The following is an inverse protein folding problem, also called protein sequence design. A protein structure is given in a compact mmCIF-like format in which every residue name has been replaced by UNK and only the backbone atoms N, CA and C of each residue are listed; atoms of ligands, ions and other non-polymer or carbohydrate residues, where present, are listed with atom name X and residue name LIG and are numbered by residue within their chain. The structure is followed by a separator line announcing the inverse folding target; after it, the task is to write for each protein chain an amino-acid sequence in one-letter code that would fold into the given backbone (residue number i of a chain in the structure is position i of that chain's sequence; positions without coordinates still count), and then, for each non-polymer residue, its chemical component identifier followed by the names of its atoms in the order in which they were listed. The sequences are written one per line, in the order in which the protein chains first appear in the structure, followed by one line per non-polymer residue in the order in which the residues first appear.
data_IF_261283108941
#
_entry.id   IF_261283108941
#
_cell.length_a   1.000
_cell.length_b   1.000
_cell.length_c   1.000
_cell.angle_alpha   90.00
_cell.angle_beta   90.00
_cell.angle_gamma   90.00
#
_symmetry.space_group_name_H-M   'P 1'
#
loop_
_entity.id
_entity.type
_entity.pdbx_description
1 polymer ?
#
# COMPACT_ATOMS: atom_id res chain seq x y z
N UNK A 1 -1.64 74.79 20.81
CA UNK A 1 -0.45 74.54 19.86
C UNK A 1 -0.55 73.33 19.54
N UNK A 2 -0.51 72.99 18.20
CA UNK A 2 -0.99 71.61 17.38
C UNK A 2 0.28 70.83 17.66
N UNK A 3 0.33 69.91 18.10
CA UNK A 3 1.49 68.86 18.15
C UNK A 3 1.50 67.78 16.60
N UNK A 4 2.77 67.37 15.97
CA UNK A 4 3.03 66.56 14.76
C UNK A 4 2.36 65.38 15.25
N UNK A 5 2.09 64.53 14.55
CA UNK A 5 1.77 63.04 14.38
C UNK A 5 3.08 62.50 13.38
N UNK A 6 3.86 62.28 14.23
CA UNK A 6 5.36 61.45 13.37
C UNK A 6 4.54 59.83 12.78
N UNK A 7 4.49 60.41 11.54
CA UNK A 7 4.21 59.05 10.36
C UNK A 7 5.27 58.06 10.65
N UNK A 8 5.06 56.70 11.08
CA UNK A 8 5.66 55.55 11.41
C UNK A 8 6.28 54.79 10.01
N UNK A 9 6.95 55.28 9.34
CA UNK A 9 7.89 54.63 8.28
C UNK A 9 7.51 53.43 8.33
N UNK A 10 6.60 52.38 7.89
CA UNK A 10 7.35 50.72 7.57
C UNK A 10 7.63 50.65 6.67
N UNK A 11 8.79 49.94 6.96
CA UNK A 11 9.81 49.35 5.23
C UNK A 11 8.98 48.28 4.84
N UNK A 12 8.58 48.46 3.40
CA UNK A 12 8.33 47.73 2.77
C UNK A 12 9.35 46.97 1.85
N UNK A 13 8.81 45.18 1.97
CA UNK A 13 9.43 44.24 1.34
C UNK A 13 10.26 44.76 0.43
N UNK A 14 11.71 44.34 0.15
CA UNK A 14 12.38 44.12 -1.18
C UNK A 14 12.29 43.53 -2.15
N UNK A 15 11.77 43.54 -3.16
CA UNK A 15 11.83 43.05 -4.62
C UNK A 15 12.35 41.30 -4.62
N UNK A 16 13.74 42.14 -4.72
CA UNK A 16 14.81 41.35 -4.32
C UNK A 16 14.26 40.02 -3.21
N UNK A 17 14.56 40.17 -2.16
CA UNK A 17 13.79 39.58 -0.90
C UNK A 17 12.84 38.69 -1.15
N UNK A 18 11.59 38.99 -1.72
CA UNK A 18 10.90 38.41 -1.88
C UNK A 18 11.05 36.95 -3.10
N UNK A 19 12.11 37.29 -4.31
CA UNK A 19 12.28 36.64 -5.23
C UNK A 19 13.55 35.35 -4.95
N UNK A 20 14.05 35.70 -4.25
CA UNK A 20 14.95 34.68 -3.48
C UNK A 20 14.10 33.58 -2.92
N UNK A 21 12.84 33.82 -1.53
CA UNK A 21 12.51 33.01 -1.32
C UNK A 21 11.26 32.33 -2.42
N UNK A 22 11.20 33.24 -2.80
CA UNK A 22 10.42 32.10 -3.94
C UNK A 22 10.53 31.35 -4.50
N UNK A 23 12.08 31.47 -5.04
CA UNK A 23 13.46 30.41 -5.87
C UNK A 23 13.28 29.16 -4.60
N UNK A 24 13.71 29.65 -3.42
CA UNK A 24 13.46 28.39 -2.82
C UNK A 24 12.46 27.46 -2.93
N UNK A 25 11.07 28.13 -2.18
CA UNK A 25 10.10 27.83 -2.37
C UNK A 25 9.77 26.39 -3.38
N UNK A 26 10.15 27.36 -4.55
CA UNK A 26 10.04 26.49 -6.00
C UNK A 26 11.07 25.23 -6.15
N UNK A 27 12.42 25.42 -5.62
CA UNK A 27 13.07 24.28 -5.86
C UNK A 27 12.54 23.18 -4.83
N UNK A 28 12.56 23.82 -3.17
CA UNK A 28 11.84 22.89 -2.11
C UNK A 28 10.23 21.88 -2.61
N UNK A 29 9.63 22.83 -3.29
CA UNK A 29 7.80 22.14 -3.60
C UNK A 29 8.43 21.44 -5.03
N UNK A 30 9.32 21.38 -5.65
CA UNK A 30 9.76 20.89 -6.87
C UNK A 30 10.08 19.37 -6.59
N UNK A 31 11.15 19.35 -5.42
CA UNK A 31 11.89 18.37 -4.87
C UNK A 31 10.68 17.44 -4.05
N UNK A 32 9.75 18.12 -3.21
CA UNK A 32 9.00 17.38 -2.50
C UNK A 32 8.42 16.19 -3.26
N UNK A 33 7.50 16.64 -4.36
CA UNK A 33 6.47 16.51 -5.10
C UNK A 33 6.93 15.37 -5.67
N UNK A 34 8.61 14.89 -6.38
CA UNK A 34 9.39 13.65 -6.91
C UNK A 34 9.78 12.57 -5.49
N UNK A 35 9.71 13.44 -4.68
CA UNK A 35 9.97 12.50 -3.36
C UNK A 35 8.69 11.72 -3.32
N UNK A 36 7.66 12.25 -3.31
CA UNK A 36 6.17 11.55 -2.52
C UNK A 36 5.67 10.08 -3.47
N UNK A 37 6.07 10.31 -4.85
CA UNK A 37 6.31 9.30 -5.92
C UNK A 37 6.99 8.12 -6.00
N UNK A 38 8.63 8.58 -5.77
CA UNK A 38 9.37 7.80 -4.85
C UNK A 38 9.14 6.56 -4.01
N UNK A 39 8.33 7.29 -2.72
CA UNK A 39 8.60 6.76 -1.54
C UNK A 39 7.12 5.97 -2.02
N UNK A 40 5.73 6.32 -2.51
CA UNK A 40 5.25 5.25 -3.04
C UNK A 40 5.40 4.31 -3.59
N UNK A 41 6.20 4.38 -4.64
CA UNK A 41 6.79 3.28 -5.37
C UNK A 41 7.48 2.37 -4.57
N UNK A 42 8.62 2.28 -3.77
CA UNK A 42 9.27 2.42 -2.63
C UNK A 42 8.71 1.41 -1.94
N UNK A 43 6.89 1.60 -1.44
CA UNK A 43 5.99 0.86 -0.27
C UNK A 43 5.68 -0.27 -1.52
N UNK A 44 5.11 0.33 -2.83
CA UNK A 44 4.61 -0.96 -3.51
C UNK A 44 6.09 -1.72 -4.22
N UNK A 45 6.94 -1.86 -4.03
CA UNK A 45 8.14 -2.86 -4.00
C UNK A 45 8.18 -3.29 -2.72
N UNK A 46 8.21 -3.00 -1.89
CA UNK A 46 8.18 -3.41 -0.59
C UNK A 46 6.91 -4.49 -0.01
N UNK A 47 5.77 -3.88 -0.72
CA UNK A 47 4.75 -5.06 -0.40
C UNK A 47 4.71 -6.03 -1.35
N UNK A 48 5.22 -6.11 -2.82
CA UNK A 48 5.47 -7.15 -3.69
C UNK A 48 6.58 -8.03 -2.24
N UNK A 49 7.66 -7.68 -2.12
CA UNK A 49 8.35 -8.70 -1.28
C UNK A 49 7.71 -9.13 -0.08
N UNK A 50 6.89 -8.65 0.38
CA UNK A 50 5.95 -9.17 2.10
C UNK A 50 4.72 -10.21 1.05
N UNK A 51 4.38 -9.89 -0.20
CA UNK A 51 3.56 -10.95 -1.16
C UNK A 51 4.50 -12.26 -1.19
N UNK A 52 5.59 -12.17 -1.64
CA UNK A 52 5.95 -13.03 -2.09
C UNK A 52 6.99 -14.17 -0.66
N UNK A 53 6.89 -13.30 0.34
CA UNK A 53 7.64 -13.85 1.83
C UNK A 53 6.44 -14.92 2.39
N UNK A 54 5.23 -13.86 2.61
CA UNK A 54 3.98 -14.71 2.83
C UNK A 54 3.88 -15.92 2.05
N UNK A 55 3.80 -15.64 0.50
CA UNK A 55 3.35 -16.75 -0.35
C UNK A 55 4.57 -18.11 0.12
N UNK A 56 5.73 -17.81 0.24
CA UNK A 56 6.95 -18.65 0.35
C UNK A 56 6.32 -19.59 2.00
N UNK A 57 6.00 -18.63 2.44
CA UNK A 57 5.98 -19.57 4.46
C UNK A 57 4.73 -20.15 4.30
N UNK A 58 3.50 -20.02 3.35
CA UNK A 58 2.01 -20.68 3.77
C UNK A 58 2.76 -21.74 2.48
N UNK A 59 3.11 -21.54 1.39
CA UNK A 59 3.49 -22.59 -0.03
C UNK A 59 4.45 -23.71 0.88
N UNK A 60 5.63 -23.17 1.28
CA UNK A 60 6.12 -24.05 2.10
C UNK A 60 5.55 -24.74 3.32
N UNK A 61 4.75 -24.83 4.17
CA UNK A 61 3.69 -24.92 5.13
C UNK A 61 2.84 -25.93 4.27
N UNK A 62 2.13 -25.85 3.48
CA UNK A 62 1.31 -26.22 2.60
C UNK A 62 1.40 -27.84 2.13
N UNK A 63 2.55 -28.23 2.44
CA UNK A 63 3.13 -29.82 1.85
C UNK A 63 2.43 -30.39 2.96
N UNK A 64 1.97 -30.35 4.21
CA UNK A 64 1.47 -30.54 5.59
C UNK A 64 0.41 -29.80 5.61
N UNK A 65 -0.83 -31.28 5.02
CA UNK A 65 -1.95 -31.17 4.88
C UNK A 65 -3.40 -30.27 5.03
N UNK A 66 -2.61 -29.79 6.98
CA UNK A 66 -3.29 -29.32 7.38
C UNK A 66 -3.31 -27.87 7.79
N UNK A 67 -2.95 -26.81 7.05
CA UNK A 67 -3.21 -25.44 6.94
C UNK A 67 -4.72 -25.26 6.38
N UNK A 68 -4.47 -25.54 5.07
CA UNK A 68 -5.62 -26.03 4.13
C UNK A 68 -6.62 -26.11 4.70
N UNK A 69 -7.28 -27.16 5.88
CA UNK A 69 -7.96 -27.21 6.55
C UNK A 69 -8.94 -26.16 6.91
N UNK A 70 -7.84 -25.67 7.67
CA UNK A 70 -9.07 -24.33 8.17
C UNK A 70 -7.93 -23.10 8.56
N UNK A 71 -8.25 -22.42 6.68
CA UNK A 71 -8.13 -20.91 6.53
C UNK A 71 -8.48 -20.42 7.63
N UNK A 72 -8.97 -19.91 8.24
CA UNK A 72 -9.28 -19.12 9.74
C UNK A 72 -8.05 -18.94 10.49
N UNK A 73 -7.47 -19.71 10.70
CA UNK A 73 -6.26 -19.48 11.61
C UNK A 73 -5.02 -19.97 11.39
N UNK A 74 -4.26 -19.59 9.76
CA UNK A 74 -3.52 -20.00 9.35
C UNK A 74 -2.14 -19.01 10.22
N UNK A 75 -3.03 -18.03 10.42
CA UNK A 75 -1.65 -17.09 11.11
C UNK A 75 -1.06 -17.94 12.15
N UNK A 76 -1.93 -18.29 13.31
CA UNK A 76 -1.89 -18.63 14.25
C UNK A 76 -1.13 -20.36 14.34
N UNK A 77 -1.28 -21.16 13.05
CA UNK A 77 -0.91 -21.95 12.66
C UNK A 77 0.46 -22.26 12.26
N UNK A 78 0.99 -20.74 11.65
CA UNK A 78 2.59 -20.46 10.91
C UNK A 78 3.20 -19.96 12.18
N UNK A 79 2.58 -19.26 13.07
CA UNK A 79 3.29 -18.57 14.13
C UNK A 79 3.73 -20.22 15.20
N UNK A 80 3.16 -20.66 15.18
CA UNK A 80 3.27 -22.26 15.95
C UNK A 80 4.71 -22.67 15.68
N UNK A 81 4.37 -23.00 14.35
CA UNK A 81 5.90 -23.96 13.30
C UNK A 81 6.77 -22.97 13.00
N UNK A 82 6.94 -21.60 13.61
CA UNK A 82 7.75 -20.65 13.75
C UNK A 82 8.55 -20.27 12.47
N UNK A 83 7.49 -20.49 11.42
CA UNK A 83 7.81 -19.74 9.79
C UNK A 83 7.05 -18.43 9.78
N UNK A 84 6.52 -17.43 10.78
CA UNK A 84 6.15 -16.60 11.20
C UNK A 84 5.95 -16.03 12.79
N UNK A 85 6.13 -14.82 12.37
CA UNK A 85 6.59 -14.09 14.20
C UNK A 85 5.40 -13.93 14.74
N UNK A 86 4.00 -13.47 14.39
CA UNK A 86 3.25 -13.47 15.22
C UNK A 86 2.22 -14.30 15.01
N UNK A 87 0.96 -14.35 15.75
CA UNK A 87 0.04 -15.45 15.57
C UNK A 87 -1.44 -14.29 14.61
N UNK A 88 -1.12 -13.31 13.94
CA UNK A 88 -1.77 -12.54 13.99
C UNK A 88 -1.63 -12.15 11.99
N UNK A 89 -2.68 -11.65 11.48
CA UNK A 89 -2.24 -11.19 10.23
C UNK A 89 -1.68 -10.28 9.53
N UNK A 90 -0.47 -10.10 9.05
CA UNK A 90 -0.13 -9.10 8.42
C UNK A 90 -0.18 -7.76 8.15
N UNK A 91 -0.04 -6.52 8.40
CA UNK A 91 -0.29 -5.65 7.42
C UNK A 91 0.57 -5.32 6.49
N UNK A 92 0.26 -4.63 5.26
CA UNK A 92 0.94 -4.25 4.43
C UNK A 92 1.67 -2.59 4.56
N UNK A 93 3.20 -2.37 3.91
CA UNK A 93 2.91 -1.29 3.53
C UNK A 93 2.78 -0.05 2.98
N UNK A 94 1.76 -0.67 2.38
CA UNK A 94 0.46 0.09 1.69
C UNK A 94 -0.95 0.50 2.35
N UNK A 95 -0.59 0.04 3.41
CA UNK A 95 -2.09 -0.55 4.19
C UNK A 95 -2.50 -1.28 3.29
N UNK A 96 -3.58 -2.12 4.55
CA UNK A 96 -4.16 -3.13 4.46
C UNK A 96 -3.97 -4.54 5.44
N UNK A 97 -4.68 -5.40 5.42
CA UNK A 97 -4.43 -6.80 5.77
C UNK A 97 -4.24 -8.62 4.94
N UNK A 98 -3.37 -9.18 4.69
CA UNK A 98 -3.25 -9.99 4.66
C UNK A 98 -4.64 -11.14 4.97
N UNK A 99 -4.94 -12.10 3.91
CA UNK A 99 -5.94 -13.00 4.56
C UNK A 99 -5.94 -14.15 3.16
N UNK A 100 -5.94 -15.19 4.06
CA UNK A 100 -5.87 -16.37 3.19
C UNK A 100 -7.31 -17.08 3.17
N UNK A 101 -8.04 -17.17 2.03
CA UNK A 101 -9.05 -17.82 1.85
C UNK A 101 -8.89 -18.90 0.68
N UNK A 102 -10.13 -20.07 1.11
CA UNK A 102 -10.18 -21.02 -0.16
C UNK A 102 -11.05 -20.58 -0.95
N UNK A 103 -11.02 -21.47 -2.52
CA UNK A 103 -12.65 -21.02 -3.03
C UNK A 103 -12.27 -21.89 -4.72
N UNK A 104 -12.99 -22.87 -4.45
CA UNK A 104 -12.97 -23.75 -5.25
C UNK A 104 -12.09 -24.61 -5.76
N UNK A 105 -11.44 -25.64 -4.48
CA UNK A 105 -10.02 -25.99 -4.12
C UNK A 105 -8.70 -25.36 -4.22
N UNK A 106 -8.97 -23.77 -4.73
CA UNK A 106 -7.61 -23.27 -4.87
C UNK A 106 -7.18 -22.10 -3.09
N UNK A 107 -6.45 -22.09 -2.79
CA UNK A 107 -6.12 -21.28 -1.83
C UNK A 107 -5.30 -19.90 -2.78
N UNK A 108 -5.76 -18.86 -1.46
CA UNK A 108 -5.71 -17.62 -2.57
C UNK A 108 -5.07 -16.39 -1.22
N UNK A 109 -3.75 -16.10 -1.33
CA UNK A 109 -3.59 -15.09 -0.89
C UNK A 109 -4.07 -13.38 -1.42
N UNK A 110 -4.98 -13.07 -0.45
CA UNK A 110 -5.33 -11.69 -0.60
C UNK A 110 -4.90 -10.51 0.27
N UNK A 111 -4.57 -9.19 -0.24
CA UNK A 111 -4.38 -8.09 0.27
C UNK A 111 -5.74 -7.51 0.28
N UNK A 112 -6.12 -7.26 1.30
CA UNK A 112 -7.74 -6.32 1.34
C UNK A 112 -8.05 -5.01 2.69
N UNK A 113 -8.63 -4.35 1.99
CA UNK A 113 -8.58 -2.98 3.13
C UNK A 113 -9.41 -4.10 4.29
N UNK A 114 -8.89 -3.96 5.08
CA UNK A 114 -9.86 -4.49 6.81
C UNK A 114 -11.07 -3.88 6.89
N UNK A 115 -12.15 -3.84 6.75
CA UNK A 115 -13.40 -3.85 7.48
C UNK A 115 -12.90 -3.97 9.24
N UNK A 116 -13.01 -3.00 9.99
CA UNK A 116 -14.21 -1.72 10.29
C UNK A 116 -12.88 -0.92 11.37
N UNK A 117 -11.71 -0.50 10.61
CA UNK A 117 -11.67 0.75 11.70
C UNK A 117 -10.74 1.62 10.66
N UNK A 118 -10.67 2.45 9.84
CA UNK A 118 -10.44 3.32 8.84
C UNK A 118 -8.67 3.13 8.94
N UNK A 119 -7.57 2.39 8.11
CA UNK A 119 -6.99 2.67 7.65
C UNK A 119 -6.35 1.79 6.24
N UNK A 120 -7.07 1.51 5.07
CA UNK A 120 -6.78 1.20 4.02
C UNK A 120 -7.09 1.12 2.45
N UNK A 121 -6.52 2.59 2.32
CA UNK A 121 -6.49 3.11 0.70
C UNK A 121 -5.36 2.17 -0.36
N UNK A 122 -5.74 1.24 -0.69
CA UNK A 122 -5.35 0.43 -1.94
C UNK A 122 -5.69 1.40 -2.65
N UNK A 123 -5.54 2.49 -3.06
CA UNK A 123 -5.77 3.80 -4.51
C UNK A 123 -5.53 2.48 -6.08
N UNK A 124 -6.46 2.99 -6.83
CA UNK A 124 -6.64 2.56 -7.85
C UNK A 124 -5.06 2.56 -8.79
N UNK A 125 -3.87 3.76 -8.29
CA UNK A 125 -2.82 3.37 -9.23
C UNK A 125 -2.05 2.93 -8.20
N UNK A 126 -1.83 2.54 -6.95
CA UNK A 126 -1.10 1.43 -5.98
C UNK A 126 -1.54 0.03 -6.52
N UNK A 127 -2.52 -0.44 -6.76
CA UNK A 127 -3.25 -1.32 -7.36
C UNK A 127 -2.94 -1.75 -8.69
N UNK A 128 -2.98 -1.03 -9.54
CA UNK A 128 -2.15 -1.01 -11.09
C UNK A 128 -0.78 -1.29 -10.89
N UNK A 129 -0.07 -0.42 -10.12
CA UNK A 129 1.11 -1.00 -9.66
C UNK A 129 2.14 -2.22 -8.93
N UNK A 130 1.30 -2.64 -8.32
CA UNK A 130 1.19 -3.83 -7.21
C UNK A 130 0.62 -5.19 -8.48
N UNK A 131 -0.43 -5.15 -8.81
CA UNK A 131 -0.50 -5.97 -9.51
C UNK A 131 0.19 -6.36 -10.83
N UNK A 132 0.92 -5.30 -11.31
CA UNK A 132 1.83 -5.70 -12.84
C UNK A 132 3.43 -6.37 -12.09
N UNK A 133 3.74 -5.29 -11.00
CA UNK A 133 4.76 -6.14 -10.20
C UNK A 133 4.83 -7.62 -10.52
N UNK A 134 3.93 -7.91 -9.39
CA UNK A 134 3.48 -8.86 -8.81
C UNK A 134 3.51 -10.05 -10.30
N UNK A 135 2.41 -10.12 -10.95
CA UNK A 135 2.55 -10.38 -12.22
C UNK A 135 4.28 -10.99 -13.07
N UNK A 136 4.88 -9.66 -12.95
CA UNK A 136 6.41 -9.42 -13.46
C UNK A 136 7.49 -10.65 -12.69
N UNK A 137 7.00 -10.65 -11.17
CA UNK A 137 7.99 -10.91 -10.58
C UNK A 137 7.81 -12.60 -9.83
N UNK A 138 6.14 -12.97 -10.32
CA UNK A 138 6.26 -14.17 -9.85
C UNK A 138 4.76 -15.49 -10.99
N UNK A 139 5.07 -14.35 -11.98
CA UNK A 139 3.85 -15.33 -13.48
C UNK A 139 3.21 -15.83 -12.70
N UNK A 140 2.51 -15.81 -11.48
CA UNK A 140 1.21 -16.37 -10.74
C UNK A 140 -0.23 -15.04 -11.50
N UNK A 141 -1.59 -15.97 -11.52
CA UNK A 141 -2.45 -15.12 -11.63
C UNK A 141 -2.77 -13.95 -10.36
N UNK A 142 -2.66 -13.02 -10.87
CA UNK A 142 -3.02 -11.84 -10.16
C UNK A 142 -4.43 -11.23 -10.31
N UNK A 143 -5.08 -11.45 -8.94
CA UNK A 143 -7.21 -11.11 -9.76
C UNK A 143 -6.91 -10.28 -8.84
N UNK A 144 -8.17 -8.95 -9.52
CA UNK A 144 -7.90 -7.14 -8.64
C UNK A 144 -9.81 -7.64 -8.40
N UNK A 145 -10.41 -7.77 -7.20
CA UNK A 145 -11.49 -7.23 -7.08
C UNK A 145 -12.06 -6.19 -6.64
N UNK A 146 -12.88 -5.13 -7.09
CA UNK A 146 -13.59 -4.29 -6.47
C UNK A 146 -13.94 -3.97 -5.23
N UNK A 147 -14.73 -3.31 -4.44
CA UNK A 147 -15.60 -3.05 -3.39
C UNK A 147 -16.84 -4.19 -3.29
N UNK A 148 -17.16 -4.31 -4.24
CA UNK A 148 -18.61 -5.26 -4.35
C UNK A 148 -18.48 -6.75 -4.82
N UNK A 149 -16.73 -6.90 -4.84
CA UNK A 149 -16.79 -8.27 -4.83
C UNK A 149 -16.41 -9.20 -6.16
N UNK A 150 -16.85 -7.75 -7.28
CA UNK A 150 -16.46 -8.43 -8.60
C UNK A 150 -14.91 -8.30 -9.28
N UNK A 151 -14.67 -9.47 -9.78
CA UNK A 151 -13.23 -9.37 -10.44
C UNK A 151 -13.35 -8.46 -11.56
N UNK A 152 -11.93 -7.45 -11.58
CA UNK A 152 -12.34 -6.66 -12.38
C UNK A 152 -11.43 -6.94 -13.65
N UNK A 153 -11.77 -6.23 -14.71
CA UNK A 153 -11.56 -7.20 -16.13
C UNK A 153 -10.82 -5.80 -16.49
N UNK A 154 -11.25 -4.38 -16.11
CA UNK A 154 -10.71 -3.33 -16.74
C UNK A 154 -9.74 -2.73 -15.61
N UNK A 155 -8.86 -1.58 -15.86
CA UNK A 155 -7.84 -0.76 -15.35
C UNK A 155 -8.68 -0.32 -14.25
N UNK A 156 -8.17 -0.28 -13.04
CA UNK A 156 -8.83 -0.21 -11.64
C UNK A 156 -8.78 1.69 -11.78
N UNK A 157 -9.65 2.22 -10.97
CA UNK A 157 -10.39 3.38 -11.19
C UNK A 157 -9.55 4.50 -9.84
N UNK A 158 -9.11 5.55 -10.11
CA UNK A 158 -7.93 5.98 -8.95
C UNK A 158 -8.91 6.14 -8.13
N UNK A 159 -10.00 6.09 -7.43
CA UNK A 159 -10.81 7.01 -6.11
C UNK A 159 -11.34 5.11 -5.73
N UNK A 160 -11.39 4.22 -6.49
CA UNK A 160 -11.94 2.81 -5.74
C UNK A 160 -11.08 2.44 -4.86
N UNK A 161 -11.58 1.52 -3.68
CA UNK A 161 -10.94 0.91 -3.10
C UNK A 161 -11.18 -0.73 -3.55
N UNK A 162 -9.66 -1.22 -3.45
CA UNK A 162 -10.12 -2.60 -4.75
C UNK A 162 -9.02 -3.77 -3.39
N UNK A 163 -9.10 -4.93 -3.60
CA UNK A 163 -8.36 -5.94 -3.32
C UNK A 163 -7.39 -6.83 -4.65
N UNK A 164 -6.69 -7.08 -3.75
CA UNK A 164 -5.56 -7.96 -5.11
C UNK A 164 -5.25 -9.51 -4.49
N UNK A 165 -5.75 -10.33 -5.16
CA UNK A 165 -5.80 -11.79 -4.40
C UNK A 165 -4.65 -12.64 -5.43
N UNK A 166 -3.77 -13.02 -4.94
CA UNK A 166 -2.81 -14.21 -5.62
C UNK A 166 -2.98 -15.26 -5.32
N UNK A 167 -3.29 -16.26 -6.21
CA UNK A 167 -3.29 -18.31 -6.26
C UNK A 167 -1.94 -18.42 -5.43
N UNK A 168 -2.25 -19.39 -4.59
CA UNK A 168 -1.48 -20.05 -3.82
C UNK A 168 -1.13 -21.20 -4.57
N UNK A 169 -0.33 -21.82 -5.20
CA UNK A 169 -0.15 -22.64 -6.05
C UNK A 169 1.21 -23.62 -5.33
N UNK A 170 0.74 -25.00 -5.32
CA UNK A 170 1.61 -25.60 -4.52
C UNK A 170 2.95 -26.01 -5.35
#
# INVERSE_FOLDING_TARGET
MQHPLLKKMVPGFSLIEISIVLVIVGILMGSVFKGKNLLDQAKVNATVTEFLQIQAAVSSYGKEAELFASPENIWKKLAEVGLWAQPQAPTSRLGGVFSVFESGGTYYLRLSSGGSSGTAFLTGAQVKALSLKLQESNGDTVIIRDSSNGILKSEPQKDGTYSIEMALTS
#
